data_IF_462195934498
#
_entry.id   IF_462195934498
#
_cell.length_a   1.000
_cell.length_b   1.000
_cell.length_c   1.000
_cell.angle_alpha   90.00
_cell.angle_beta   90.00
_cell.angle_gamma   90.00
#
_symmetry.space_group_name_H-M   'P 1'
#
loop_
_entity.id
_entity.type
_entity.pdbx_description
1 polymer ?
#
# COMPACT_ATOMS: atom_id res chain seq x y z
N UNK A 1 -32.01 -27.71 -37.03
CA UNK A 1 -30.54 -27.26 -36.29
C UNK A 1 -31.04 -26.33 -34.88
N UNK A 2 -30.61 -27.16 -33.78
CA UNK A 2 -31.02 -26.62 -32.79
C UNK A 2 -29.84 -25.95 -32.68
N UNK A 3 -30.12 -24.37 -31.69
CA UNK A 3 -28.70 -23.62 -30.87
C UNK A 3 -29.44 -23.48 -29.83
N UNK A 4 -27.88 -24.57 -29.15
CA UNK A 4 -27.70 -24.69 -28.07
C UNK A 4 -27.33 -23.69 -27.54
N UNK A 5 -28.19 -22.82 -26.82
CA UNK A 5 -27.40 -21.75 -25.92
C UNK A 5 -26.74 -22.02 -24.90
N UNK A 6 -25.61 -22.10 -24.91
CA UNK A 6 -24.61 -22.23 -23.75
C UNK A 6 -24.35 -20.75 -23.67
N UNK A 7 -25.36 -20.86 -22.17
CA UNK A 7 -24.89 -19.86 -21.18
C UNK A 7 -23.95 -19.52 -21.03
N UNK A 8 -23.37 -18.49 -21.32
CA UNK A 8 -21.81 -17.87 -20.81
C UNK A 8 -21.59 -17.52 -19.37
N UNK A 9 -22.81 -17.72 -18.54
CA UNK A 9 -22.54 -17.45 -17.37
C UNK A 9 -22.31 -18.75 -16.26
N UNK A 10 -22.07 -19.95 -17.19
CA UNK A 10 -21.96 -21.30 -16.70
C UNK A 10 -20.42 -22.04 -17.08
N UNK A 11 -19.58 -20.96 -17.47
CA UNK A 11 -18.04 -21.05 -17.80
C UNK A 11 -17.56 -21.02 -16.27
N UNK A 12 -17.19 -21.95 -15.79
CA UNK A 12 -15.99 -21.92 -14.76
C UNK A 12 -15.27 -20.41 -14.73
N UNK A 13 -14.95 -20.30 -15.68
CA UNK A 13 -13.64 -19.21 -15.39
C UNK A 13 -14.64 -17.70 -14.79
N UNK A 14 -16.18 -17.71 -15.22
CA UNK A 14 -16.56 -16.25 -14.52
C UNK A 14 -17.08 -16.81 -13.07
N UNK A 15 -17.11 -18.14 -12.36
CA UNK A 15 -17.48 -18.51 -11.19
C UNK A 15 -16.10 -18.16 -9.87
N UNK A 16 -14.72 -18.53 -10.98
CA UNK A 16 -13.95 -18.56 -9.90
C UNK A 16 -13.42 -17.39 -9.54
N UNK A 17 -14.18 -15.97 -9.88
CA UNK A 17 -14.01 -14.68 -9.79
C UNK A 17 -14.18 -14.89 -8.07
N UNK A 18 -12.90 -14.98 -7.26
CA UNK A 18 -12.97 -14.60 -5.91
C UNK A 18 -12.76 -13.86 -5.10
N UNK A 19 -14.43 -12.56 -5.03
CA UNK A 19 -14.17 -11.95 -4.60
C UNK A 19 -13.91 -11.77 -3.08
N UNK A 20 -13.92 -12.68 -2.56
CA UNK A 20 -14.00 -13.10 -1.18
C UNK A 20 -12.68 -12.43 -0.63
N UNK A 21 -11.23 -13.01 -0.93
CA UNK A 21 -10.37 -12.77 -0.83
C UNK A 21 -10.11 -11.20 -1.02
N UNK A 22 -10.60 -10.62 -1.94
CA UNK A 22 -10.71 -9.05 -2.34
C UNK A 22 -11.89 -8.62 -0.93
N UNK A 23 -12.01 -8.98 -0.16
CA UNK A 23 -12.94 -8.61 0.66
C UNK A 23 -12.35 -8.16 2.07
N UNK A 24 -11.65 -9.61 2.37
CA UNK A 24 -11.03 -9.83 3.79
C UNK A 24 -9.56 -8.74 3.96
N UNK A 25 -8.58 -8.50 2.70
CA UNK A 25 -7.45 -8.24 2.78
C UNK A 25 -7.88 -6.20 3.03
N UNK A 26 -8.93 -6.33 2.51
CA UNK A 26 -9.59 -4.54 2.20
C UNK A 26 -10.15 -4.21 3.50
N UNK A 27 -10.92 -5.35 4.16
CA UNK A 27 -11.69 -4.83 5.35
C UNK A 27 -10.28 -4.83 6.49
N UNK A 28 -9.28 -6.01 6.65
CA UNK A 28 -8.26 -6.23 7.73
C UNK A 28 -7.50 -4.41 7.52
N UNK A 29 -7.13 -4.27 6.30
CA UNK A 29 -6.28 -3.19 6.14
C UNK A 29 -6.87 -1.69 6.60
N UNK A 30 -8.16 -1.90 6.41
CA UNK A 30 -9.06 -0.52 7.00
C UNK A 30 -9.35 -0.27 8.07
N UNK A 31 -9.72 -1.40 9.07
CA UNK A 31 -9.68 -1.48 10.44
C UNK A 31 -8.43 -1.24 10.77
N UNK A 32 -7.42 -1.73 10.25
CA UNK A 32 -6.23 -1.56 11.33
C UNK A 32 -5.62 -0.06 10.74
N UNK A 33 -6.34 0.55 9.92
CA UNK A 33 -5.89 2.25 9.57
C UNK A 33 -6.46 2.84 10.79
N UNK A 34 -8.00 2.54 10.68
CA UNK A 34 -9.03 3.25 11.69
C UNK A 34 -8.31 2.79 13.00
N UNK A 35 -7.91 1.74 13.67
CA UNK A 35 -6.98 1.96 14.80
C UNK A 35 -6.10 2.42 15.25
N UNK A 36 -5.09 2.73 13.68
CA UNK A 36 -4.24 3.47 14.01
C UNK A 36 -4.36 5.14 14.33
N UNK A 37 -5.40 5.47 13.51
CA UNK A 37 -5.72 6.77 13.81
C UNK A 37 -6.65 7.72 14.93
N UNK A 38 -7.00 5.98 15.35
CA UNK A 38 -8.06 6.15 16.51
C UNK A 38 -7.01 6.47 17.98
N UNK A 39 -6.27 5.47 17.85
CA UNK A 39 -5.07 5.93 18.74
C UNK A 39 -4.15 7.34 18.89
N UNK A 40 -3.74 7.75 17.53
CA UNK A 40 -3.09 9.36 16.97
C UNK A 40 -4.38 9.96 18.09
N UNK A 41 -5.45 9.75 17.58
CA UNK A 41 -6.15 10.97 18.38
C UNK A 41 -6.65 11.19 19.72
N UNK A 42 -6.38 10.32 20.02
CA UNK A 42 -6.50 9.48 21.65
C UNK A 42 -5.77 10.49 22.49
N UNK A 43 -3.96 10.63 21.78
CA UNK A 43 -2.98 10.64 22.66
C UNK A 43 -2.45 10.48 23.93
N UNK A 44 -3.51 9.13 24.10
CA UNK A 44 -2.96 8.14 25.26
C UNK A 44 -1.66 7.94 25.32
N UNK A 45 -0.42 7.67 24.43
CA UNK A 45 0.74 7.35 24.83
C UNK A 45 2.02 8.53 24.53
N UNK A 46 2.75 8.17 24.76
CA UNK A 46 4.17 9.15 24.82
C UNK A 46 4.75 9.21 23.21
N UNK A 47 5.55 10.49 22.54
CA UNK A 47 5.70 10.60 21.40
C UNK A 47 6.25 9.81 20.97
N UNK A 48 7.44 9.21 21.66
CA UNK A 48 8.18 8.12 20.56
C UNK A 48 7.58 6.51 20.71
N UNK A 49 6.50 6.51 21.88
CA UNK A 49 5.82 5.09 21.45
C UNK A 49 4.87 5.36 20.50
N UNK A 50 3.99 6.25 20.01
CA UNK A 50 3.32 6.68 19.12
C UNK A 50 3.70 6.76 17.87
N UNK A 51 4.94 7.38 17.84
CA UNK A 51 5.77 7.04 16.26
C UNK A 51 6.23 5.13 16.47
N UNK A 52 6.44 4.79 16.81
CA UNK A 52 6.45 3.38 16.60
C UNK A 52 5.31 2.64 16.27
N UNK A 53 4.51 2.87 16.58
CA UNK A 53 2.90 2.39 16.80
C UNK A 53 2.60 2.48 15.56
N UNK A 54 2.11 4.24 15.75
CA UNK A 54 1.85 4.38 13.96
C UNK A 54 3.00 3.51 12.56
N UNK A 55 4.21 3.65 12.92
CA UNK A 55 4.70 3.19 11.97
C UNK A 55 4.59 1.74 11.56
N UNK A 56 4.65 1.04 12.86
CA UNK A 56 4.03 -0.58 12.88
C UNK A 56 3.07 -1.19 12.16
N UNK A 57 1.70 -0.17 12.39
CA UNK A 57 0.51 -0.07 11.70
C UNK A 57 0.62 0.19 10.23
N UNK A 58 1.35 1.61 9.58
CA UNK A 58 1.65 1.52 8.19
C UNK A 58 2.37 0.60 7.64
N UNK A 59 3.45 -0.13 8.48
CA UNK A 59 3.93 -1.09 7.86
C UNK A 59 2.79 -2.11 7.30
N UNK A 60 2.00 -2.71 8.03
CA UNK A 60 1.38 -3.67 8.16
C UNK A 60 0.15 -3.33 7.29
N UNK A 61 -0.36 -2.36 7.07
CA UNK A 61 -1.21 -1.79 6.07
C UNK A 61 -0.73 -1.79 4.16
N UNK A 62 0.50 -1.55 4.55
CA UNK A 62 1.31 -1.34 3.18
C UNK A 62 1.32 -2.83 2.49
N UNK A 63 1.98 -3.62 3.68
CA UNK A 63 1.52 -4.67 3.11
C UNK A 63 0.78 -5.79 2.91
N UNK A 64 -0.41 -5.65 3.73
CA UNK A 64 -1.70 -5.84 3.64
C UNK A 64 -2.22 -5.24 2.01
N UNK A 65 -1.89 -4.47 1.60
CA UNK A 65 -2.66 -3.45 0.21
C UNK A 65 -1.90 -3.98 -0.86
N UNK A 66 -0.78 -4.42 -0.70
CA UNK A 66 0.46 -5.40 -1.76
C UNK A 66 -0.21 -6.43 -2.00
N UNK A 67 -0.47 -7.61 -0.82
CA UNK A 67 -1.28 -8.75 -1.15
C UNK A 67 -2.51 -8.65 -1.74
N UNK A 68 -3.22 -7.40 -1.80
CA UNK A 68 -4.84 -7.20 -2.31
C UNK A 68 -4.88 -6.38 -3.58
N UNK A 69 -4.47 -5.52 -3.31
CA UNK A 69 -4.40 -5.03 -4.87
C UNK A 69 -3.44 -5.44 -5.83
N UNK A 70 -2.82 -6.13 -5.39
CA UNK A 70 -1.01 -6.67 -6.31
C UNK A 70 -1.55 -8.08 -6.04
N UNK A 71 -2.32 -8.60 -5.82
CA UNK A 71 -2.78 -10.34 -6.03
C UNK A 71 -1.70 -10.75 -6.69
N UNK A 72 -0.49 -10.72 -5.55
CA UNK A 72 0.37 -12.06 -5.69
C UNK A 72 0.05 -13.38 -5.92
N UNK A 73 -0.62 -13.91 -6.23
CA UNK A 73 -1.06 -15.27 -7.04
C UNK A 73 0.39 -15.66 -7.83
N UNK A 74 1.22 -16.86 -7.32
CA UNK A 74 2.21 -17.10 -8.14
C UNK A 74 1.72 -18.44 -8.68
N UNK A 75 0.66 -17.92 -9.42
CA UNK A 75 -0.10 -18.41 -10.70
C UNK A 75 0.78 -18.20 -12.19
N UNK A 76 0.62 -19.04 -12.91
CA UNK A 76 1.27 -18.14 -14.22
C UNK A 76 0.68 -17.43 -15.24
N UNK A 77 -0.09 -16.88 -14.55
CA UNK A 77 -1.69 -16.18 -15.32
C UNK A 77 -1.32 -14.43 -14.57
N UNK A 78 -0.67 -14.52 -13.67
CA UNK A 78 -0.61 -13.27 -12.71
C UNK A 78 1.21 -12.66 -12.93
N UNK A 79 1.81 -13.23 -13.82
CA UNK A 79 3.20 -13.07 -13.74
C UNK A 79 3.29 -11.37 -13.85
N UNK A 80 2.69 -10.78 -14.65
CA UNK A 80 2.68 -9.18 -15.58
C UNK A 80 2.55 -8.25 -13.54
N UNK A 81 1.94 -8.74 -13.12
CA UNK A 81 1.61 -7.81 -11.68
C UNK A 81 2.84 -7.81 -10.79
N UNK A 82 3.07 -9.37 -10.86
CA UNK A 82 4.11 -9.16 -10.18
C UNK A 82 5.38 -8.36 -10.67
N UNK A 83 6.01 -8.39 -12.08
CA UNK A 83 6.16 -7.57 -12.51
C UNK A 83 6.27 -6.43 -12.62
N UNK A 84 5.66 -5.90 -12.38
CA UNK A 84 5.08 -4.64 -12.10
C UNK A 84 5.49 -4.21 -10.80
N UNK A 85 5.16 -4.79 -9.91
CA UNK A 85 5.68 -4.83 -8.44
C UNK A 85 7.13 -4.45 -8.49
N UNK A 86 7.64 -5.65 -8.69
CA UNK A 86 9.39 -5.26 -8.85
C UNK A 86 9.81 -4.50 -9.42
N UNK A 87 9.09 -4.08 -10.50
CA UNK A 87 9.65 -2.72 -10.96
C UNK A 87 9.03 -1.11 -10.36
N UNK A 88 8.46 -1.30 -9.68
CA UNK A 88 7.66 -0.43 -9.27
C UNK A 88 8.56 0.12 -7.58
N UNK A 89 8.60 -1.15 -7.06
CA UNK A 89 9.33 -0.59 -5.79
C UNK A 89 10.89 0.07 -5.71
N UNK A 90 11.73 -0.01 -7.06
CA UNK A 90 12.61 0.65 -6.89
C UNK A 90 12.74 2.50 -7.26
N UNK A 91 11.63 2.47 -8.33
CA UNK A 91 11.36 3.36 -8.81
C UNK A 91 10.77 4.15 -7.64
N UNK A 92 9.62 4.14 -7.22
CA UNK A 92 9.06 4.56 -5.74
C UNK A 92 10.08 5.15 -4.58
N UNK A 93 10.85 3.97 -4.14
CA UNK A 93 11.79 4.32 -3.10
C UNK A 93 12.81 5.44 -3.53
N UNK A 94 13.38 5.72 -4.79
CA UNK A 94 14.24 6.86 -5.83
C UNK A 94 13.18 7.68 -5.65
N UNK A 95 11.84 7.89 -6.00
CA UNK A 95 11.13 8.84 -6.31
C UNK A 95 10.96 9.86 -4.43
N UNK A 96 10.40 8.94 -3.61
CA UNK A 96 9.90 9.10 -2.68
C UNK A 96 12.08 9.93 -1.45
N UNK A 97 12.56 8.91 -1.81
CA UNK A 97 14.16 9.47 -1.63
C UNK A 97 14.47 10.71 -1.73
N UNK A 98 14.72 10.65 -3.26
CA UNK A 98 15.03 11.58 -4.66
C UNK A 98 13.90 13.14 -3.74
N UNK A 99 13.08 12.90 -3.68
CA UNK A 99 12.17 14.00 -3.45
C UNK A 99 12.58 14.32 -1.89
N UNK A 100 12.93 13.80 -0.83
CA UNK A 100 12.72 14.14 0.49
C UNK A 100 14.32 14.87 0.03
N UNK A 101 15.51 13.92 -0.76
CA UNK A 101 16.84 14.92 -0.54
C UNK A 101 17.11 15.90 -0.84
N UNK A 102 16.32 16.02 -2.70
CA UNK A 102 16.38 17.49 -3.14
C UNK A 102 15.53 18.48 -2.50
N UNK A 103 14.33 18.59 -1.41
CA UNK A 103 13.67 19.09 -0.67
C UNK A 103 15.16 19.61 0.75
N UNK A 104 15.10 18.85 1.01
CA UNK A 104 16.48 18.97 2.29
C UNK A 104 17.87 19.73 1.92
N UNK A 105 18.09 19.24 0.53
CA UNK A 105 19.62 20.15 0.49
C UNK A 105 18.98 21.13 -0.25
N UNK A 106 17.61 21.72 -0.81
CA UNK A 106 17.53 23.25 -1.29
C UNK A 106 17.22 24.07 -0.04
N UNK A 107 16.52 23.35 1.17
CA UNK A 107 16.35 24.17 2.18
C UNK A 107 17.70 24.63 2.70
N UNK A 108 18.70 24.00 2.92
CA UNK A 108 20.02 24.64 3.42
C UNK A 108 20.96 25.36 2.42
N UNK A 109 20.56 24.98 1.31
CA UNK A 109 20.77 26.25 0.30
C UNK A 109 20.07 27.32 0.03
N UNK A 110 18.81 27.52 0.54
CA UNK A 110 18.27 28.64 -0.16
C UNK A 110 17.59 29.30 1.35
N UNK A 111 17.28 28.96 2.15
CA UNK A 111 17.21 29.57 3.99
C UNK A 111 18.58 29.75 4.09
N UNK A 112 18.96 30.97 5.04
CA UNK A 112 19.71 31.59 6.46
C UNK A 112 19.31 30.74 7.26
N UNK A 113 19.98 29.96 7.37
CA UNK A 113 19.56 29.34 8.92
C UNK A 113 19.65 30.00 9.97
N UNK A 114 18.52 29.90 10.93
CA UNK A 114 18.34 31.20 11.83
C UNK A 114 19.23 30.06 12.88
N UNK A 115 19.98 30.83 12.77
CA UNK A 115 20.80 30.54 14.32
C UNK A 115 22.37 30.52 13.53
N UNK A 116 22.94 31.48 12.81
CA UNK A 116 24.04 31.50 12.30
C UNK A 116 24.10 33.05 12.43
N UNK A 117 23.54 34.03 12.99
CA UNK A 117 24.24 34.99 13.44
C UNK A 117 24.28 35.19 14.94
N UNK A 118 26.10 34.76 15.11
CA UNK A 118 26.78 34.87 15.97
C UNK A 118 27.24 36.78 15.98
#
# INVERSE_FOLDING_TARGET
MSHDQDDPTLHPEVQMSTSQGYFSGFAISSILMLAATFLVTSHAVPPFGLLMVISACAGMAIIAQIYFLLHIDVSEHNIWNTVALVLFIPLFLITIGLTWWMFSQLYLHTMIMPGMTH
#
